data_IF_106327396568
#
_entry.id   IF_106327396568
#
_cell.length_a   1.000
_cell.length_b   1.000
_cell.length_c   1.000
_cell.angle_alpha   90.00
_cell.angle_beta   90.00
_cell.angle_gamma   90.00
#
_symmetry.space_group_name_H-M   'P 1'
#
loop_
_entity.id
_entity.type
_entity.pdbx_description
1 polymer ?
#
# COMPACT_ATOMS: atom_id res chain seq x y z
N UNK A 1 -5.39 18.31 -7.98
CA UNK A 1 -6.23 16.86 -8.06
C UNK A 1 -5.01 16.17 -9.26
N UNK A 2 -4.60 14.80 -8.69
CA UNK A 2 -4.10 13.97 -9.32
C UNK A 2 -5.17 13.02 -10.05
N UNK A 3 -4.86 13.01 -11.25
CA UNK A 3 -5.57 11.82 -12.24
C UNK A 3 -5.54 10.79 -11.88
N UNK A 4 -6.32 9.34 -12.03
CA UNK A 4 -6.00 8.59 -11.69
C UNK A 4 -4.76 7.86 -12.43
N UNK A 5 -4.07 8.22 -13.76
CA UNK A 5 -3.46 7.81 -13.94
C UNK A 5 -1.70 8.03 -13.54
N UNK A 6 -2.03 9.49 -12.94
CA UNK A 6 -0.65 9.69 -12.14
C UNK A 6 -0.51 9.06 -10.71
N UNK A 7 -1.92 9.07 -10.02
CA UNK A 7 -1.84 7.66 -8.69
C UNK A 7 -1.28 6.14 -8.96
N UNK A 8 -1.61 6.07 -10.32
CA UNK A 8 -1.12 4.48 -10.32
C UNK A 8 0.45 4.91 -10.95
N UNK A 9 0.92 5.74 -11.53
CA UNK A 9 2.11 5.73 -11.66
C UNK A 9 3.06 5.81 -10.17
N UNK A 10 1.99 6.74 -9.33
CA UNK A 10 3.30 6.75 -8.34
C UNK A 10 3.16 4.92 -7.39
N UNK A 11 1.60 4.82 -7.31
CA UNK A 11 1.44 3.49 -6.95
C UNK A 11 2.58 2.02 -7.42
N UNK A 12 1.97 2.17 -8.82
CA UNK A 12 3.84 1.52 -9.58
C UNK A 12 5.08 1.54 -8.99
N UNK A 13 5.65 2.75 -8.80
CA UNK A 13 6.55 3.38 -8.71
C UNK A 13 6.90 2.59 -7.35
N UNK A 14 5.82 2.83 -5.95
CA UNK A 14 5.90 2.16 -4.61
C UNK A 14 5.83 1.17 -4.58
N UNK A 15 5.30 0.17 -5.35
CA UNK A 15 5.22 -1.09 -5.83
C UNK A 15 6.79 -1.44 -6.47
N UNK A 16 7.52 -0.91 -7.06
CA UNK A 16 8.71 -1.69 -7.88
C UNK A 16 9.99 -1.37 -6.40
N UNK A 17 10.10 -0.21 -5.55
CA UNK A 17 10.43 -0.30 -3.64
C UNK A 17 10.31 -1.06 -3.27
N UNK A 18 8.86 -1.23 -3.11
CA UNK A 18 8.33 -2.71 -2.18
C UNK A 18 9.57 -3.77 -1.62
N UNK A 19 9.45 -4.46 -2.90
CA UNK A 19 11.01 -5.88 -2.61
C UNK A 19 12.54 -5.41 -2.12
N UNK A 20 12.64 -4.28 -2.53
CA UNK A 20 14.25 -3.59 -2.03
C UNK A 20 14.12 -3.41 -0.55
N UNK A 21 13.12 -2.48 -0.24
CA UNK A 21 12.14 -2.53 1.22
C UNK A 21 12.33 -3.32 2.18
N UNK A 22 11.83 -4.83 1.48
CA UNK A 22 11.65 -5.62 2.43
C UNK A 22 12.78 -6.32 2.76
N UNK A 23 13.94 -6.20 1.70
CA UNK A 23 15.22 -6.93 1.42
C UNK A 23 15.98 -6.40 2.95
N UNK A 24 15.51 -5.30 2.21
CA UNK A 24 16.24 -4.33 3.30
C UNK A 24 16.00 -3.91 4.97
N UNK A 25 14.66 -4.38 5.30
CA UNK A 25 14.04 -4.24 6.53
C UNK A 25 14.29 -5.10 7.22
N UNK A 26 15.53 -5.29 7.65
CA UNK A 26 16.24 -6.22 9.20
C UNK A 26 15.18 -5.42 10.28
N UNK A 27 14.74 -4.44 10.28
CA UNK A 27 13.23 -3.69 11.28
C UNK A 27 12.24 -3.59 10.23
N UNK A 28 11.40 -4.72 10.54
CA UNK A 28 9.78 -4.55 10.21
C UNK A 28 8.92 -3.41 10.34
N UNK A 29 9.60 -2.96 11.56
CA UNK A 29 8.94 -1.80 12.47
C UNK A 29 9.10 -0.17 12.11
N UNK A 30 10.23 -0.05 10.77
CA UNK A 30 10.61 0.87 9.95
C UNK A 30 9.84 1.09 8.73
N UNK A 31 9.38 0.08 8.06
CA UNK A 31 8.69 -0.29 6.94
C UNK A 31 7.48 0.32 7.29
N UNK A 32 6.84 -0.03 8.13
CA UNK A 32 5.04 0.53 8.14
C UNK A 32 5.26 2.12 8.43
N UNK A 33 6.31 3.08 9.11
CA UNK A 33 5.56 4.30 9.23
C UNK A 33 5.98 4.81 8.09
N UNK A 34 6.88 4.43 6.73
CA UNK A 34 7.46 5.30 5.73
C UNK A 34 6.41 4.71 5.17
N UNK A 35 6.24 3.35 4.88
CA UNK A 35 5.06 2.85 4.14
C UNK A 35 3.61 3.64 3.78
N UNK A 36 3.20 4.06 5.19
CA UNK A 36 1.71 4.70 5.20
C UNK A 36 1.99 6.35 5.25
N UNK A 37 3.50 6.89 5.46
CA UNK A 37 3.52 8.05 5.28
C UNK A 37 3.14 8.43 3.81
N UNK A 38 3.75 7.22 2.87
CA UNK A 38 3.74 7.63 1.29
C UNK A 38 2.39 7.14 0.96
N UNK A 39 1.79 6.24 1.46
CA UNK A 39 -0.15 5.77 0.91
C UNK A 39 -0.50 6.60 1.33
N UNK A 40 -0.60 7.18 2.46
CA UNK A 40 -1.70 8.67 2.75
C UNK A 40 -1.14 10.15 1.93
N UNK A 41 0.04 10.07 1.41
CA UNK A 41 0.13 11.54 0.88
C UNK A 41 -0.69 11.30 -0.59
N UNK A 42 -0.41 9.90 -0.98
CA UNK A 42 -1.36 9.51 -2.18
C UNK A 42 -2.85 9.17 -2.48
N UNK A 43 -3.54 9.10 -0.89
CA UNK A 43 -4.35 8.85 -0.45
C UNK A 43 -5.64 10.71 -0.39
N UNK A 44 -4.30 11.78 -0.05
CA UNK A 44 -4.72 12.89 0.14
C UNK A 44 -4.32 13.46 -0.92
N UNK A 45 -4.08 13.36 -2.13
CA UNK A 45 -3.77 13.53 -3.45
C UNK A 45 -5.20 12.73 -4.52
N UNK A 46 -5.46 11.89 -3.88
CA UNK A 46 -6.54 11.02 -4.58
C UNK A 46 -7.89 12.31 -4.24
N UNK A 47 -9.09 11.84 -5.48
CA UNK A 47 -10.01 12.14 -5.27
C UNK A 47 -10.93 11.13 -4.41
N UNK A 48 -11.95 11.48 -4.11
CA UNK A 48 -13.13 10.41 -2.94
C UNK A 48 -13.36 9.26 -3.75
N UNK A 49 -13.73 9.49 -5.41
CA UNK A 49 -14.12 8.13 -6.47
C UNK A 49 -13.17 7.27 -6.04
N UNK A 50 -11.06 8.04 -6.40
CA UNK A 50 -10.38 7.23 -6.97
C UNK A 50 -9.71 6.62 -5.24
N UNK A 51 -10.13 7.13 -4.43
CA UNK A 51 -9.54 6.23 -2.72
C UNK A 51 -9.73 4.84 -3.25
N UNK A 52 -10.87 4.26 -3.19
CA UNK A 52 -11.01 3.27 -3.31
C UNK A 52 -10.33 2.35 -4.04
N UNK A 53 -10.10 2.88 -5.32
CA UNK A 53 -9.06 2.11 -6.50
C UNK A 53 -7.65 2.42 -6.05
N UNK A 54 -6.97 3.70 -5.38
CA UNK A 54 -5.66 3.25 -4.81
C UNK A 54 -5.69 2.41 -3.25
N UNK A 55 -6.64 2.28 -2.68
CA UNK A 55 -6.95 1.38 -1.30
C UNK A 55 -6.94 0.03 -1.88
N UNK A 56 -7.62 -0.45 -2.99
CA UNK A 56 -7.53 -1.67 -4.12
C UNK A 56 -5.91 -2.16 -4.37
N UNK A 57 -5.57 -1.19 -4.63
CA UNK A 57 -4.23 -0.76 -5.78
C UNK A 57 -2.98 -1.38 -4.57
N UNK A 58 -3.06 -0.43 -3.21
CA UNK A 58 -1.99 -0.35 -1.74
C UNK A 58 -2.67 -2.25 -1.69
N UNK A 59 -3.26 -2.82 -1.48
CA UNK A 59 -3.74 -4.06 -0.93
C UNK A 59 -2.70 -5.15 -1.81
N UNK A 60 -3.42 -5.39 -3.09
CA UNK A 60 -2.74 -6.06 -4.23
C UNK A 60 -1.14 -6.15 -4.05
N UNK A 61 -0.63 -4.83 -3.69
CA UNK A 61 0.59 -4.26 -3.77
C UNK A 61 1.58 -5.43 -2.83
N UNK A 62 0.87 -4.82 -1.88
CA UNK A 62 1.20 -5.85 -0.45
C UNK A 62 1.21 -7.66 -0.77
N UNK A 63 0.20 -7.46 -0.99
CA UNK A 63 -0.26 -9.38 -0.92
C UNK A 63 1.01 -9.97 -2.08
N UNK A 64 1.08 -9.00 -3.15
CA UNK A 64 1.86 -9.00 -4.31
C UNK A 64 3.44 -9.47 -3.32
N UNK A 65 3.68 -9.00 -2.56
CA UNK A 65 5.07 -8.78 -1.69
C UNK A 65 5.52 -9.48 -0.44
N UNK A 66 3.86 -11.08 -0.15
CA UNK A 66 3.85 -11.28 0.87
C UNK A 66 3.55 -10.62 2.65
N UNK A 67 3.13 -9.63 2.11
CA UNK A 67 2.90 -8.53 3.70
C UNK A 67 1.38 -8.27 3.26
N UNK A 68 1.20 -9.11 4.55
CA UNK A 68 -0.58 -8.27 5.00
C UNK A 68 -0.69 -7.01 5.81
N UNK A 69 -1.64 -6.01 5.35
CA UNK A 69 -1.68 -4.86 6.47
C UNK A 69 -2.57 -4.91 7.09
N UNK A 70 -1.39 -5.77 8.72
CA UNK A 70 -2.33 -5.67 9.91
C UNK A 70 -2.82 -4.48 10.35
N UNK A 71 -3.80 -4.12 10.76
CA UNK A 71 -4.34 -3.14 11.78
C UNK A 71 -4.09 -3.43 12.82
N UNK A 72 -3.99 -2.34 13.12
CA UNK A 72 -3.96 -2.16 14.51
C UNK A 72 -4.49 -3.01 15.61
N UNK A 73 -5.42 -3.61 15.46
CA UNK A 73 -6.31 -4.77 16.22
C UNK A 73 -5.64 -6.44 15.97
N UNK A 74 -4.71 -6.44 15.48
CA UNK A 74 -3.89 -7.60 15.36
C UNK A 74 -5.02 -8.87 14.82
N UNK A 75 -6.11 -9.11 14.16
CA UNK A 75 -6.67 -9.91 13.49
C UNK A 75 -6.14 -9.38 11.65
N UNK A 76 -5.93 -10.79 11.68
CA UNK A 76 -5.64 -11.46 9.81
C UNK A 76 -6.81 -11.15 9.34
N UNK A 77 -7.24 -10.35 8.61
CA UNK A 77 -7.97 -9.95 7.89
C UNK A 77 -6.99 -10.92 6.45
N UNK A 78 -7.81 -11.78 6.34
CA UNK A 78 -7.68 -12.80 5.02
C UNK A 78 -8.82 -11.84 3.88
N UNK A 79 -7.77 -11.49 2.33
CA UNK A 79 -8.78 -10.83 1.85
C UNK A 79 -9.99 -11.51 1.30
N UNK A 80 -10.96 -10.98 1.32
CA UNK A 80 -12.48 -11.37 0.78
C UNK A 80 -12.19 -12.44 -0.70
N UNK A 81 -10.96 -12.04 -1.18
CA UNK A 81 -10.66 -13.13 -2.46
C UNK A 81 -10.56 -14.77 -1.63
N UNK A 82 -10.17 -14.68 -0.77
CA UNK A 82 -9.99 -15.76 -0.30
C UNK A 82 -10.93 -16.86 0.32
N UNK A 83 -12.27 -16.18 0.66
CA UNK A 83 -13.45 -17.08 1.36
C UNK A 83 -14.17 -18.36 0.25
#
# INVERSE_FOLDING_TARGET
MMTTAQLDAKLDHLARMLPHWLENARHRAQFWPQFNALAMDILAQAEDRDRVHVLHRLDAMLLTNGVLRKNDEGDERVPPCLR
#
